data_IF_176154248394
#
_entry.id   IF_176154248394
#
_cell.length_a   1.000
_cell.length_b   1.000
_cell.length_c   1.000
_cell.angle_alpha   90.00
_cell.angle_beta   90.00
_cell.angle_gamma   90.00
#
_symmetry.space_group_name_H-M   'P 1'
#
loop_
_entity.id
_entity.type
_entity.pdbx_description
1 polymer ?
#
# COMPACT_ATOMS: atom_id res chain seq x y z
N UNK A 1 15.31 13.15 -5.10
CA UNK A 1 13.96 12.51 -4.52
C UNK A 1 13.40 11.51 -5.43
N UNK A 2 13.18 10.68 -4.94
CA UNK A 2 12.51 9.76 -6.03
C UNK A 2 11.05 9.72 -5.70
N UNK A 3 10.24 9.64 -7.25
CA UNK A 3 9.02 9.26 -7.10
C UNK A 3 8.25 9.00 -6.08
N UNK A 4 8.72 7.56 -5.30
CA UNK A 4 8.30 6.74 -4.43
C UNK A 4 8.11 7.31 -3.14
N UNK A 5 9.44 8.23 -3.05
CA UNK A 5 8.99 9.19 -1.66
C UNK A 5 7.79 9.80 -1.88
N UNK A 6 7.63 10.92 -2.56
CA UNK A 6 6.59 11.29 -3.05
C UNK A 6 5.41 10.69 -2.89
N UNK A 7 5.27 9.45 -3.41
CA UNK A 7 4.10 9.00 -3.59
C UNK A 7 3.81 8.56 -2.13
N UNK A 8 4.64 7.71 -1.06
CA UNK A 8 4.55 7.20 -0.17
C UNK A 8 4.13 8.73 0.32
N UNK A 9 4.46 9.56 0.82
CA UNK A 9 3.41 10.66 1.51
C UNK A 9 2.23 11.46 0.87
N UNK A 10 2.09 11.35 -0.30
CA UNK A 10 0.63 11.14 -0.82
C UNK A 10 -0.41 10.27 -0.26
N UNK A 11 -0.32 9.18 -0.12
CA UNK A 11 -0.67 8.12 0.20
C UNK A 11 -1.12 8.44 1.80
N UNK A 12 0.05 9.04 2.28
CA UNK A 12 -0.32 9.17 4.55
C UNK A 12 -1.42 10.47 4.27
N UNK A 13 -1.09 11.39 3.24
CA UNK A 13 -2.11 12.41 3.64
C UNK A 13 -3.56 11.95 2.56
N UNK A 14 -3.49 11.01 1.74
CA UNK A 14 -4.98 10.64 1.56
C UNK A 14 -5.19 9.42 2.71
N UNK A 15 -4.82 8.49 3.43
CA UNK A 15 -5.05 8.08 4.81
C UNK A 15 -5.46 8.94 5.82
N UNK A 16 -5.04 10.12 6.03
CA UNK A 16 -5.03 11.22 6.57
C UNK A 16 -6.32 12.21 6.77
N UNK A 17 -6.64 12.30 5.30
CA UNK A 17 -8.14 13.03 4.97
C UNK A 17 -8.95 12.01 4.52
N UNK A 18 -9.06 10.63 4.26
CA UNK A 18 -10.25 9.72 3.81
C UNK A 18 -10.75 9.28 5.94
N UNK A 19 -9.84 8.45 5.94
CA UNK A 19 -9.78 7.25 7.26
C UNK A 19 -9.47 8.59 8.11
N UNK A 20 -9.76 10.01 8.32
CA UNK A 20 -9.37 10.50 9.82
C UNK A 20 -7.90 9.59 10.51
N UNK A 21 -6.94 9.26 9.77
CA UNK A 21 -5.84 8.90 10.58
C UNK A 21 -4.92 9.78 10.98
N UNK A 22 -4.01 9.82 12.07
CA UNK A 22 -2.90 10.44 12.72
C UNK A 22 -1.92 10.53 11.89
N UNK A 23 -0.70 10.82 11.89
CA UNK A 23 0.50 10.48 11.29
C UNK A 23 1.07 9.35 12.32
N UNK A 24 0.66 9.82 13.50
CA UNK A 24 0.85 8.81 14.78
C UNK A 24 0.53 7.31 14.55
N UNK A 25 -0.47 7.49 14.01
CA UNK A 25 -1.14 5.77 13.47
C UNK A 25 -0.27 5.20 12.50
N UNK A 26 0.47 5.70 11.96
CA UNK A 26 0.99 5.55 10.42
C UNK A 26 2.32 4.83 11.04
N UNK A 27 3.16 3.52 10.83
CA UNK A 27 4.69 3.52 10.90
C UNK A 27 5.23 3.55 9.19
N UNK A 28 6.49 3.90 9.23
CA UNK A 28 6.92 4.24 7.81
C UNK A 28 8.01 3.41 7.95
N UNK A 29 8.70 2.73 6.65
CA UNK A 29 10.25 2.04 6.56
C UNK A 29 11.00 2.45 7.81
N UNK A 30 11.51 3.67 7.64
CA UNK A 30 12.28 4.02 8.32
C UNK A 30 11.60 3.71 10.07
N UNK A 31 10.79 3.78 10.41
CA UNK A 31 10.29 3.25 11.76
C UNK A 31 10.28 1.78 11.89
N UNK A 32 10.17 1.09 10.94
CA UNK A 32 10.25 -0.51 11.14
C UNK A 32 11.45 -1.19 11.09
N UNK A 33 12.45 -0.14 10.49
CA UNK A 33 13.68 -0.64 10.85
C UNK A 33 14.36 -0.79 12.10
N UNK A 34 13.94 -0.42 12.94
CA UNK A 34 14.19 -0.08 14.77
C UNK A 34 13.85 -1.42 15.28
N UNK A 35 12.36 -1.95 14.77
CA UNK A 35 11.30 -2.66 15.61
C UNK A 35 11.56 -4.35 14.76
N UNK A 36 12.28 -4.66 13.63
CA UNK A 36 12.07 -5.63 12.65
C UNK A 36 13.58 -6.09 12.35
N UNK A 37 13.62 -7.78 12.36
CA UNK A 37 14.68 -8.03 12.32
C UNK A 37 15.19 -8.09 10.87
N UNK A 38 16.33 -8.39 11.13
CA UNK A 38 17.28 -7.72 9.42
C UNK A 38 17.05 -8.66 8.78
N UNK A 39 16.76 -8.30 7.45
CA UNK A 39 16.50 -9.76 6.14
C UNK A 39 14.87 -9.69 5.96
N UNK A 40 13.90 -9.18 6.74
CA UNK A 40 12.34 -9.39 6.53
C UNK A 40 12.00 -7.90 6.11
N UNK A 41 11.10 -8.39 4.94
CA UNK A 41 10.40 -7.43 4.49
C UNK A 41 9.66 -6.04 4.99
N UNK A 42 10.31 -4.88 4.74
CA UNK A 42 9.63 -3.72 5.54
C UNK A 42 8.25 -3.32 4.60
N UNK A 43 7.12 -3.18 4.86
CA UNK A 43 6.01 -2.56 3.82
C UNK A 43 6.56 -0.96 4.35
N UNK A 44 6.06 0.12 3.02
CA UNK A 44 6.34 1.25 2.88
C UNK A 44 5.21 2.17 4.12
N UNK A 45 4.42 1.19 4.38
CA UNK A 45 3.47 2.59 5.62
C UNK A 45 2.54 0.78 6.03
N UNK A 46 2.63 1.22 7.26
CA UNK A 46 1.58 0.27 8.55
C UNK A 46 0.62 0.82 9.08
N UNK A 47 -0.73 0.92 9.00
CA UNK A 47 -1.36 1.26 9.53
C UNK A 47 -2.33 -0.19 10.59
N UNK A 48 -2.35 -0.41 11.84
CA UNK A 48 -2.55 -1.17 13.06
C UNK A 48 -2.09 -2.76 11.82
N UNK A 49 -2.61 -3.61 12.01
CA UNK A 49 -1.99 -4.64 11.32
C UNK A 49 -2.46 -5.05 9.57
N UNK A 50 -2.34 -3.46 9.04
CA UNK A 50 -2.32 -3.79 7.53
C UNK A 50 -0.98 -2.86 6.89
N UNK A 51 -0.34 -3.81 5.84
CA UNK A 51 0.89 -3.21 5.15
C UNK A 51 -0.05 -2.56 3.94
N UNK A 52 0.84 -1.74 3.52
CA UNK A 52 0.59 -0.52 2.56
C UNK A 52 1.83 -0.27 1.82
N UNK A 53 1.68 -1.28 0.60
CA UNK A 53 3.00 -1.02 -0.44
C UNK A 53 2.58 -0.21 -1.75
N UNK A 54 3.31 1.06 -2.06
CA UNK A 54 3.29 1.80 -3.36
C UNK A 54 4.95 1.04 -4.42
N UNK A 55 3.97 0.55 -5.29
CA UNK A 55 4.87 -0.33 -6.68
C UNK A 55 5.20 0.77 -7.52
N UNK A 56 6.12 1.29 -7.87
CA UNK A 56 6.20 2.19 -8.98
C UNK A 56 7.21 1.49 -10.61
N UNK A 57 7.86 0.26 -9.95
CA UNK A 57 8.87 -0.02 -10.86
C UNK A 57 9.00 -1.54 -10.63
N UNK A 58 9.04 -2.13 -11.99
CA UNK A 58 8.91 -3.57 -11.97
C UNK A 58 10.03 -3.97 -11.45
N UNK A 59 9.89 -5.51 -10.46
CA UNK A 59 10.78 -5.96 -10.01
C UNK A 59 10.70 -7.44 -10.25
N UNK A 60 11.64 -8.63 -9.71
CA UNK A 60 11.74 -9.95 -10.90
C UNK A 60 10.34 -10.29 -9.24
N UNK A 61 9.53 -11.11 -10.14
CA UNK A 61 8.56 -12.14 -9.73
C UNK A 61 8.95 -12.73 -8.15
N UNK A 62 10.14 -13.19 -8.19
CA UNK A 62 10.73 -13.68 -7.15
C UNK A 62 10.73 -12.66 -6.29
N UNK A 63 11.47 -11.71 -5.62
CA UNK A 63 11.00 -10.58 -5.17
C UNK A 63 10.16 -9.68 -4.87
N UNK A 64 8.86 -10.40 -5.70
CA UNK A 64 7.64 -9.55 -5.71
C UNK A 64 6.76 -10.57 -4.49
N UNK A 65 7.19 -11.82 -4.97
CA UNK A 65 6.44 -13.10 -4.18
C UNK A 65 7.43 -13.45 -2.84
N UNK A 66 8.33 -13.15 -2.70
CA UNK A 66 8.67 -12.62 -1.09
C UNK A 66 7.95 -11.89 -0.42
N UNK A 67 7.94 -10.75 -1.05
CA UNK A 67 6.98 -9.56 0.01
C UNK A 67 5.52 -9.72 -0.07
N UNK A 68 5.20 -10.10 -0.75
CA UNK A 68 3.52 -10.35 -0.86
C UNK A 68 3.60 -11.56 0.38
N UNK A 69 4.34 -12.63 0.53
CA UNK A 69 4.13 -13.45 1.58
C UNK A 69 4.77 -13.57 2.82
N UNK A 70 5.79 -12.62 2.92
CA UNK A 70 6.01 -11.97 4.33
C UNK A 70 4.61 -10.68 5.24
N UNK A 71 4.27 -9.94 4.04
CA UNK A 71 3.08 -9.13 4.23
C UNK A 71 2.06 -10.32 4.95
N UNK A 72 1.49 -11.14 4.21
CA UNK A 72 0.74 -11.96 4.75
C UNK A 72 0.55 -13.10 5.66
N UNK A 73 2.46 -13.36 5.94
CA UNK A 73 2.51 -14.13 7.47
C UNK A 73 2.49 -12.67 8.76
N UNK A 74 3.20 -11.02 8.22
CA UNK A 74 3.05 -10.45 9.54
C UNK A 74 1.99 -9.55 9.80
N UNK A 75 1.13 -9.86 8.64
CA UNK A 75 0.11 -8.67 8.93
C UNK A 75 -1.07 -9.17 8.63
N UNK A 76 -2.50 -8.94 8.72
CA UNK A 76 -3.90 -9.47 8.53
C UNK A 76 -4.31 -8.94 7.31
N UNK A 77 -3.57 -7.95 6.75
CA UNK A 77 -4.09 -7.63 5.12
C UNK A 77 -2.79 -6.63 4.54
N UNK A 78 -2.90 -6.31 3.65
CA UNK A 78 -2.30 -6.19 2.46
C UNK A 78 -2.83 -5.45 1.10
N UNK A 79 -2.51 -3.83 1.02
CA UNK A 79 -2.43 -2.86 -0.22
C UNK A 79 -1.52 -2.94 -0.86
N UNK A 80 -1.35 -2.80 -2.28
CA UNK A 80 -0.71 -2.55 -2.92
C UNK A 80 -0.92 -1.64 -3.88
N UNK A 81 -0.59 -0.45 -3.96
CA UNK A 81 -0.57 0.66 -4.79
C UNK A 81 0.10 0.66 -6.03
N UNK A 82 -0.46 0.57 -7.20
CA UNK A 82 0.12 0.42 -8.33
C UNK A 82 -0.64 1.76 -9.27
N UNK A 83 0.81 2.43 -10.55
CA UNK A 83 0.27 3.21 -11.40
C UNK A 83 -0.33 2.44 -12.52
N UNK A 84 -1.54 3.20 -13.23
CA UNK A 84 -1.97 2.39 -14.15
C UNK A 84 -1.28 2.05 -15.34
N UNK A 85 -0.11 2.57 -15.90
CA UNK A 85 0.49 2.72 -17.10
C UNK A 85 1.14 1.25 -16.61
N UNK A 86 1.24 0.74 -15.25
CA UNK A 86 1.97 -0.21 -14.86
C UNK A 86 1.32 -1.53 -14.83
N UNK A 87 0.74 -1.71 -15.46
CA UNK A 87 -0.15 -3.09 -16.02
C UNK A 87 0.23 -4.42 -15.93
N UNK A 88 1.83 -4.51 -16.04
CA UNK A 88 2.42 -5.66 -15.72
C UNK A 88 2.87 -6.03 -14.27
N UNK A 89 3.08 -5.19 -13.82
CA UNK A 89 3.00 -5.03 -12.43
C UNK A 89 1.98 -5.69 -11.54
N UNK A 90 0.75 -5.03 -12.07
CA UNK A 90 -0.50 -5.40 -11.20
C UNK A 90 -0.96 -6.95 -11.66
N UNK A 91 -0.56 -7.45 -12.96
CA UNK A 91 -0.66 -8.80 -13.48
C UNK A 91 0.00 -9.70 -12.41
N UNK A 92 1.25 -9.46 -12.27
CA UNK A 92 2.51 -9.86 -11.58
C UNK A 92 1.74 -10.17 -10.33
N UNK A 93 1.35 -9.44 -9.25
CA UNK A 93 0.47 -9.35 -8.24
C UNK A 93 -0.65 -9.87 -8.19
N UNK A 94 -1.82 -10.42 -9.15
CA UNK A 94 -2.46 -10.67 -9.32
C UNK A 94 -2.34 -12.13 -9.82
N UNK A 95 -1.13 -12.40 -9.88
CA UNK A 95 -0.65 -13.64 -10.41
C UNK A 95 -0.31 -14.70 -8.99
N UNK A 96 0.62 -13.54 -8.33
CA UNK A 96 0.97 -14.20 -7.02
C UNK A 96 -0.41 -14.28 -5.54
N UNK A 97 -1.11 -13.60 -5.49
CA UNK A 97 -1.98 -13.88 -5.12
C UNK A 97 -2.84 -14.91 -5.22
N UNK A 98 -3.24 -15.61 -6.60
CA UNK A 98 -3.96 -16.53 -6.93
C UNK A 98 -3.06 -17.53 -6.68
N UNK A 99 -1.71 -17.87 -6.97
CA UNK A 99 -0.47 -18.96 -7.35
C UNK A 99 -0.57 -19.39 -5.63
N UNK A 100 -1.00 -18.52 -4.39
CA UNK A 100 -0.47 -18.54 -2.99
C UNK A 100 -1.81 -18.82 -2.44
N UNK A 101 -2.96 -19.18 -2.85
CA UNK A 101 -4.50 -18.80 -3.19
C UNK A 101 -4.78 -17.30 -1.63
N UNK A 102 -3.88 -16.30 -1.62
CA UNK A 102 -4.54 -14.69 -1.10
C UNK A 102 -6.16 -14.49 -1.37
N UNK A 103 -6.75 -14.14 -0.64
CA UNK A 103 -8.35 -13.66 -0.71
C UNK A 103 -8.36 -12.70 -0.89
N UNK A 104 -9.46 -11.89 -1.73
CA UNK A 104 -9.24 -10.71 -1.88
C UNK A 104 -9.49 -9.97 -0.65
N UNK A 105 -10.43 -10.57 0.11
CA UNK A 105 -10.59 -9.75 1.68
C UNK A 105 -9.42 -9.35 2.38
N UNK A 106 -8.62 -9.88 2.54
CA UNK A 106 -7.09 -9.67 3.19
C UNK A 106 -5.91 -9.21 2.16
N UNK A 107 -6.29 -8.87 0.90
CA UNK A 107 -5.29 -8.67 -0.13
C UNK A 107 -6.05 -7.68 -1.29
N UNK A 108 -5.56 -6.64 -1.72
CA UNK A 108 -5.90 -5.55 -2.63
C UNK A 108 -4.81 -4.81 -3.00
N UNK A 109 -5.19 -4.77 -5.17
CA UNK A 109 -4.67 -3.98 -5.76
C UNK A 109 -5.25 -3.02 -6.18
N UNK A 110 -4.60 -1.60 -5.99
CA UNK A 110 -5.40 -0.99 -6.12
C UNK A 110 -4.69 0.62 -7.34
N UNK A 111 -5.55 1.31 -7.62
CA UNK A 111 -4.95 1.96 -8.65
C UNK A 111 -4.17 3.47 -8.21
N UNK A 112 -3.14 4.04 -8.07
CA UNK A 112 -2.66 4.83 -7.36
C UNK A 112 -3.45 5.84 -8.02
N UNK A 113 -3.58 6.14 -9.13
CA UNK A 113 -3.60 7.40 -9.61
C UNK A 113 -5.95 7.51 -9.08
N UNK A 114 -6.41 6.41 -8.38
CA UNK A 114 -7.60 6.86 -7.61
C UNK A 114 -7.14 7.26 -6.58
N UNK A 115 -6.35 7.47 -5.92
CA UNK A 115 -6.05 7.36 -4.42
C UNK A 115 -5.80 8.92 -5.04
N UNK A 116 -4.87 9.82 -5.78
CA UNK A 116 -4.97 11.08 -6.18
C UNK A 116 -6.11 11.82 -6.03
N UNK A 117 -7.14 11.06 -7.22
CA UNK A 117 -8.61 11.28 -7.27
C UNK A 117 -9.53 11.29 -6.12
N UNK A 118 -9.39 10.59 -5.26
CA UNK A 118 -9.47 10.77 -4.27
C UNK A 118 -9.53 11.83 -3.23
N UNK A 119 -8.44 11.84 -2.88
CA UNK A 119 -7.74 13.00 -2.27
C UNK A 119 -8.18 14.35 -2.59
N UNK A 120 -7.96 14.57 -3.92
CA UNK A 120 -8.95 15.72 -4.39
C UNK A 120 -10.22 15.79 -4.31
N UNK A 121 -10.56 14.52 -4.41
CA UNK A 121 -11.93 15.16 -3.85
C UNK A 121 -12.58 15.44 -2.61
N UNK A 122 -11.80 14.81 -1.47
CA UNK A 122 -11.66 15.33 -0.20
C UNK A 122 -11.18 16.76 0.19
N UNK A 123 -10.28 17.80 -0.75
CA UNK A 123 -10.07 18.93 -0.59
C UNK A 123 -11.00 19.59 -1.08
N UNK A 124 -11.79 19.43 -2.37
CA UNK A 124 -12.60 19.91 -3.01
C UNK A 124 -14.10 19.97 -1.69
N UNK A 125 -14.41 19.04 -1.20
CA UNK A 125 -15.77 18.89 -0.34
C UNK A 125 -15.33 19.20 0.80
N UNK A 126 -14.03 19.72 1.23
CA UNK A 126 -13.86 19.91 2.78
C UNK A 126 -13.74 19.10 3.66
N UNK A 127 -13.28 17.82 3.07
CA UNK A 127 -13.36 16.56 4.30
C UNK A 127 -14.88 16.06 3.92
N UNK A 128 -15.83 16.42 3.22
CA UNK A 128 -17.21 15.57 3.48
C UNK A 128 -17.51 14.50 2.82
N UNK A 129 -16.49 14.41 1.82
CA UNK A 129 -16.20 13.16 1.11
C UNK A 129 -16.12 11.73 1.43
N UNK A 130 -16.68 10.52 1.57
CA UNK A 130 -16.21 9.55 2.05
C UNK A 130 -15.86 8.66 1.46
N UNK A 131 -14.43 7.81 1.60
CA UNK A 131 -14.20 6.96 0.84
C UNK A 131 -14.42 5.69 1.04
N UNK A 132 -14.48 4.07 0.00
CA UNK A 132 -14.96 3.02 0.18
C UNK A 132 -14.41 2.97 1.84
N UNK A 133 -14.38 1.54 2.32
CA UNK A 133 -13.72 1.02 3.39
C UNK A 133 -12.15 0.49 2.79
N UNK A 134 -11.11 0.45 3.32
CA UNK A 134 -10.17 -0.48 2.53
C UNK A 134 -10.23 -2.02 3.52
N UNK A 135 -9.87 -2.81 3.12
CA UNK A 135 -9.84 -4.45 3.71
C UNK A 135 -9.27 -4.75 4.91
#
# INVERSE_FOLDING_TARGET
MTNHCLEVGIVCAWLRATRKLHFSDMMLDMQLRESQAVGEHRPDIVVGNLAIEVELNHKRKETLTRNVLSNELNYDGQVWLVPQRKANIRRSLAEIFSDNVIEDETAKILCLEDIHQELCLCNIHNNTWQAPPLP
#
